data_IF_160849499032
#
_entry.id   IF_160849499032
#
_cell.length_a   1.000
_cell.length_b   1.000
_cell.length_c   1.000
_cell.angle_alpha   90.00
_cell.angle_beta   90.00
_cell.angle_gamma   90.00
#
_symmetry.space_group_name_H-M   'P 1'
#
loop_
_entity.id
_entity.type
_entity.pdbx_description
1 polymer ?
#
# COMPACT_ATOMS: atom_id res chain seq x y z
N UNK A 1 -18.60 26.02 -4.02
CA UNK A 1 -17.97 24.19 -3.29
C UNK A 1 -16.84 24.54 -2.91
N UNK A 2 -17.08 24.08 -1.47
CA UNK A 2 -15.46 23.82 -0.83
C UNK A 2 -14.40 22.66 -1.56
N UNK A 3 -13.46 23.26 -2.78
CA UNK A 3 -12.55 22.40 -3.00
C UNK A 3 -11.27 22.06 -2.34
N UNK A 4 -11.42 20.53 -1.80
CA UNK A 4 -10.60 20.62 -0.82
C UNK A 4 -8.64 20.24 -1.58
N UNK A 5 -7.76 20.26 -0.93
CA UNK A 5 -6.71 20.54 -1.91
C UNK A 5 -5.57 20.09 -1.01
N UNK A 6 -5.14 19.12 -1.85
CA UNK A 6 -3.40 17.95 -0.71
C UNK A 6 -2.38 18.38 -1.76
N UNK A 7 -1.88 18.27 -1.40
CA UNK A 7 0.13 17.64 -2.03
C UNK A 7 -0.14 16.82 -2.41
N UNK A 8 -0.43 15.49 -1.97
CA UNK A 8 -0.45 14.13 -2.84
C UNK A 8 -1.85 13.29 -2.57
N UNK A 9 -2.52 13.08 -3.50
CA UNK A 9 -3.49 12.05 -3.38
C UNK A 9 -3.40 10.32 -4.17
N UNK A 10 -3.75 9.69 -3.57
CA UNK A 10 -3.53 7.97 -3.66
C UNK A 10 -4.86 7.69 -3.43
N UNK A 11 -4.60 6.25 -5.04
CA UNK A 11 -6.17 5.65 -5.26
C UNK A 11 -5.31 4.32 -4.75
N UNK A 12 -5.99 3.91 -3.67
CA UNK A 12 -5.76 2.97 -2.99
C UNK A 12 -4.74 2.67 -1.81
N UNK A 13 -5.32 1.97 -1.07
CA UNK A 13 -5.05 1.76 0.48
C UNK A 13 -4.31 -0.06 0.86
N UNK A 14 -3.31 -0.46 -0.50
CA UNK A 14 -2.68 -1.20 -0.24
C UNK A 14 -1.41 -0.94 0.23
N UNK A 15 -0.26 -2.04 0.40
CA UNK A 15 1.00 -1.98 0.29
C UNK A 15 1.93 -0.97 -0.17
N UNK A 16 1.83 -0.57 -1.69
CA UNK A 16 2.09 0.30 -2.18
C UNK A 16 1.42 1.92 -1.87
N UNK A 17 0.77 2.15 -2.17
CA UNK A 17 -0.45 3.19 -1.55
C UNK A 17 -0.03 3.82 -0.49
N UNK A 18 -0.10 2.66 0.70
CA UNK A 18 0.16 3.37 2.18
C UNK A 18 1.62 3.31 2.07
N UNK A 19 2.09 2.88 1.80
CA UNK A 19 3.65 3.18 1.83
C UNK A 19 4.33 4.51 1.39
N UNK A 20 3.57 4.70 -0.12
CA UNK A 20 4.02 5.94 -0.50
C UNK A 20 3.30 7.19 0.39
N UNK A 21 2.00 6.90 1.07
CA UNK A 21 1.38 7.86 1.88
C UNK A 21 2.17 8.08 3.06
N UNK A 22 2.97 7.13 3.81
CA UNK A 22 3.74 7.03 5.19
C UNK A 22 4.87 8.12 4.85
N UNK A 23 5.10 7.82 3.68
CA UNK A 23 6.69 8.47 3.41
C UNK A 23 6.64 10.06 3.23
N UNK A 24 5.13 10.30 2.57
CA UNK A 24 5.28 11.90 2.00
C UNK A 24 4.64 12.58 3.33
N UNK A 25 3.64 12.07 4.53
CA UNK A 25 3.21 12.49 5.33
C UNK A 25 4.13 12.90 6.17
N UNK A 26 5.30 11.70 6.17
CA UNK A 26 6.37 12.14 7.36
C UNK A 26 7.45 13.16 6.28
N UNK A 27 7.19 13.49 5.42
CA UNK A 27 8.07 14.64 4.58
C UNK A 27 7.06 15.71 4.59
N UNK A 28 5.94 15.81 5.67
CA UNK A 28 5.33 17.43 5.79
C UNK A 28 4.64 17.71 5.05
N UNK A 29 4.10 16.60 3.78
CA UNK A 29 3.36 16.91 2.87
C UNK A 29 1.90 16.14 3.26
N UNK A 30 1.24 16.94 2.41
CA UNK A 30 -0.84 16.75 3.17
C UNK A 30 -0.56 15.49 2.27
N UNK A 31 -1.70 14.54 2.24
CA UNK A 31 -1.95 13.38 1.75
C UNK A 31 -3.25 12.91 2.76
N UNK A 32 -4.09 12.73 1.44
CA UNK A 32 -5.20 11.74 1.03
C UNK A 32 -4.84 10.13 0.43
N UNK A 33 -5.96 9.33 1.04
CA UNK A 33 -5.38 8.03 0.27
C UNK A 33 -7.13 7.48 0.42
N UNK A 34 -7.30 7.03 -0.51
CA UNK A 34 -9.04 6.45 -1.15
C UNK A 34 -8.56 4.91 -0.82
N UNK A 35 -9.38 4.25 -0.05
CA UNK A 35 -9.47 2.89 -0.35
C UNK A 35 -10.97 2.18 -0.71
N UNK A 36 -10.78 1.61 -1.84
CA UNK A 36 -12.74 0.87 -2.08
C UNK A 36 -12.94 0.22 -0.55
N UNK A 37 -12.37 -0.99 -0.27
CA UNK A 37 -12.76 -1.27 1.21
C UNK A 37 -12.41 -1.02 2.49
N UNK A 38 -13.30 -1.35 3.14
CA UNK A 38 -12.93 -1.45 4.62
C UNK A 38 -11.95 -1.52 5.07
N UNK A 39 -11.10 -0.74 6.06
CA UNK A 39 -10.22 -1.31 7.33
C UNK A 39 -10.33 -2.28 7.44
N UNK A 40 -8.82 -3.11 7.17
CA UNK A 40 -9.04 -4.14 8.16
C UNK A 40 -9.87 -5.70 6.77
N UNK A 41 -9.56 -5.06 5.54
CA UNK A 41 -10.57 -5.99 4.73
C UNK A 41 -9.28 -7.09 4.53
N UNK A 42 -9.78 -8.33 4.23
CA UNK A 42 -8.63 -9.53 3.13
C UNK A 42 -8.58 -9.05 1.87
N UNK A 43 -7.38 -9.65 1.37
CA UNK A 43 -6.75 -9.93 0.44
C UNK A 43 -6.29 -10.74 -0.16
N UNK A 44 -7.19 -11.48 -1.76
CA UNK A 44 -6.23 -12.77 -2.30
C UNK A 44 -4.82 -12.09 -2.38
N UNK A 45 -4.03 -13.02 -1.67
CA UNK A 45 -2.46 -13.26 -1.82
C UNK A 45 -1.76 -14.70 -1.29
N UNK A 46 -0.74 -14.89 -1.86
CA UNK A 46 -0.03 -16.11 -0.89
C UNK A 46 0.70 -15.39 0.06
N UNK A 47 1.09 -14.44 0.77
CA UNK A 47 1.00 -13.89 2.62
C UNK A 47 2.73 -13.79 2.35
N UNK A 48 3.09 -14.37 1.22
CA UNK A 48 4.59 -14.08 1.23
C UNK A 48 5.36 -13.01 1.50
N UNK A 49 6.05 -12.71 2.29
CA UNK A 49 7.21 -11.26 2.47
C UNK A 49 8.40 -11.90 1.91
N UNK A 50 9.32 -11.04 0.76
CA UNK A 50 10.72 -11.30 0.46
C UNK A 50 11.32 -10.99 1.42
N UNK A 51 12.89 -10.78 1.42
CA UNK A 51 13.81 -10.10 2.11
C UNK A 51 13.40 -8.71 1.81
N UNK A 52 13.51 -8.18 0.29
CA UNK A 52 12.93 -6.63 0.18
C UNK A 52 11.97 -6.20 0.85
N UNK A 53 11.04 -7.03 0.53
CA UNK A 53 9.73 -6.56 1.25
C UNK A 53 9.56 -6.66 3.01
N UNK A 54 10.39 -7.27 3.18
CA UNK A 54 11.04 -7.17 5.07
C UNK A 54 11.70 -5.70 4.96
N UNK A 55 12.78 -5.52 4.05
CA UNK A 55 13.71 -4.47 4.29
C UNK A 55 13.10 -2.76 4.28
N UNK A 56 12.04 -2.89 3.31
CA UNK A 56 10.80 -2.09 3.54
C UNK A 56 9.76 -1.82 4.46
N UNK A 57 9.33 -3.07 5.14
CA UNK A 57 8.92 -2.69 5.85
C UNK A 57 9.56 -1.95 7.45
N UNK A 58 10.98 -2.63 7.36
CA UNK A 58 12.02 -1.96 8.70
C UNK A 58 12.33 -0.72 8.27
N UNK A 59 12.25 0.07 6.93
CA UNK A 59 12.51 1.36 6.61
C UNK A 59 11.06 2.13 7.06
N UNK A 60 10.20 1.61 6.67
CA UNK A 60 8.68 2.40 7.50
C UNK A 60 8.50 2.21 8.82
N UNK A 61 9.51 1.37 9.51
CA UNK A 61 8.91 1.05 10.99
C UNK A 61 7.87 -0.14 11.37
N UNK A 62 7.31 -0.76 10.32
CA UNK A 62 6.53 -1.66 10.85
C UNK A 62 6.37 -2.66 11.09
N UNK A 63 6.22 -2.62 12.62
CA UNK A 63 6.25 -4.12 13.45
C UNK A 63 5.72 -5.40 12.81
N UNK A 64 6.90 -6.29 12.68
CA UNK A 64 6.04 -7.70 12.42
C UNK A 64 6.38 -8.70 13.37
N UNK A 65 5.80 -8.46 14.71
CA UNK A 65 5.72 -9.14 15.82
C UNK A 65 5.27 -10.14 15.95
N UNK A 66 4.38 -10.61 14.93
CA UNK A 66 3.16 -12.17 14.55
C UNK A 66 3.45 -12.40 13.01
N UNK A 67 4.36 -11.96 12.21
CA UNK A 67 4.75 -13.15 11.61
C UNK A 67 5.66 -13.96 11.41
N UNK A 68 5.42 -15.11 10.80
CA UNK A 68 6.20 -15.87 10.79
C UNK A 68 7.22 -16.07 9.82
N UNK A 69 8.46 -16.15 10.35
CA UNK A 69 9.73 -15.77 9.59
C UNK A 69 10.30 -16.92 8.86
N UNK A 70 10.95 -17.14 7.70
CA UNK A 70 11.42 -17.74 6.64
C UNK A 70 12.98 -17.76 6.71
N UNK A 71 13.60 -18.80 6.27
CA UNK A 71 15.25 -18.42 5.97
C UNK A 71 15.16 -18.76 4.21
N UNK A 72 14.18 -19.77 3.64
CA UNK A 72 14.23 -20.03 2.41
C UNK A 72 12.62 -20.20 1.60
N UNK A 73 13.29 -20.40 0.20
CA UNK A 73 11.86 -21.03 -0.41
C UNK A 73 12.62 -22.96 -1.14
N UNK A 74 11.12 -23.31 -0.34
CA UNK A 74 11.58 -24.88 -0.97
C UNK A 74 10.36 -25.07 -2.48
N UNK A 75 11.20 -25.42 -3.63
CA UNK A 75 10.74 -25.66 -4.65
C UNK A 75 10.71 -27.06 -5.01
N UNK A 76 9.10 -27.10 -5.56
CA UNK A 76 8.83 -28.67 -5.64
C UNK A 76 8.94 -29.10 -7.27
N UNK A 77 9.28 -29.85 -8.09
CA UNK A 77 8.96 -29.78 -9.56
C UNK A 77 8.83 -31.80 -9.40
N UNK A 78 7.40 -31.88 -9.75
CA UNK A 78 7.89 -33.56 -9.99
C UNK A 78 8.56 -34.22 -8.36
N UNK A 79 9.01 -35.19 -8.58
CA UNK A 79 9.61 -35.71 -7.72
C UNK A 79 11.17 -35.04 -7.25
N UNK A 80 11.26 -33.65 -7.90
CA UNK A 80 12.81 -32.99 -7.77
C UNK A 80 12.26 -31.93 -6.86
N UNK A 81 12.82 -32.12 -5.49
CA UNK A 81 13.53 -30.85 -4.39
C UNK A 81 14.51 -30.19 -4.88
N UNK A 82 14.26 -28.59 -4.47
CA UNK A 82 15.57 -27.84 -4.20
C UNK A 82 15.12 -26.43 -3.32
N UNK A 83 15.89 -26.72 -1.76
CA UNK A 83 16.00 -25.67 -0.98
C UNK A 83 16.83 -24.75 -1.55
N UNK A 84 16.15 -23.19 -1.29
CA UNK A 84 17.20 -22.30 -1.79
C UNK A 84 17.13 -20.99 -0.52
N UNK A 85 18.15 -21.16 0.34
CA UNK A 85 17.83 -20.49 1.66
C UNK A 85 18.38 -18.97 1.00
N UNK A 86 17.98 -17.37 1.53
CA UNK A 86 18.19 -16.13 1.36
C UNK A 86 19.19 -15.87 1.52
N UNK A 87 19.98 -15.64 0.54
CA UNK A 87 21.16 -14.84 0.69
C UNK A 87 21.25 -13.69 1.90
N UNK A 88 22.19 -13.69 2.44
CA UNK A 88 23.28 -12.79 2.95
C UNK A 88 23.37 -11.43 2.31
N UNK A 89 22.83 -10.30 2.55
CA UNK A 89 22.86 -8.83 1.37
C UNK A 89 23.51 -7.89 2.34
N UNK A 90 23.82 -6.95 2.04
CA UNK A 90 24.34 -5.19 2.99
C UNK A 90 23.19 -4.67 3.08
N UNK A 91 21.76 -5.32 1.62
CA UNK A 91 20.91 -4.06 1.70
C UNK A 91 19.69 -5.20 2.08
N UNK A 92 19.48 -5.78 2.31
CA UNK A 92 18.12 -6.67 2.52
C UNK A 92 18.60 -7.77 3.77
N UNK A 93 17.79 -8.23 4.42
CA UNK A 93 17.86 -9.20 5.81
C UNK A 93 18.24 -10.56 4.79
N UNK A 94 18.73 -11.32 5.58
CA UNK A 94 18.44 -12.88 5.12
C UNK A 94 17.18 -13.92 5.20
N UNK A 95 16.37 -13.56 5.30
CA UNK A 95 15.13 -14.35 5.78
C UNK A 95 13.82 -13.41 5.14
N UNK A 96 12.96 -13.88 4.57
CA UNK A 96 11.17 -13.50 4.70
C UNK A 96 10.78 -13.56 5.59
N UNK A 97 8.81 -13.86 5.60
CA UNK A 97 8.34 -13.55 6.14
C UNK A 97 7.05 -14.46 5.44
N UNK A 98 6.39 -14.63 6.44
CA UNK A 98 4.49 -15.07 6.07
C UNK A 98 3.71 -14.25 6.81
N UNK A 99 2.97 -13.37 6.21
CA UNK A 99 1.98 -12.53 7.32
C UNK A 99 0.92 -12.40 6.55
N UNK A 100 -0.48 -12.45 6.63
CA UNK A 100 -1.65 -12.34 6.81
C UNK A 100 -1.53 -10.91 5.70
N UNK A 101 -2.09 -11.09 4.48
CA UNK A 101 -2.61 -9.54 3.99
C UNK A 101 -3.85 -8.66 4.64
N UNK A 102 -4.26 -9.33 5.64
CA UNK A 102 -5.49 -8.54 6.68
C UNK A 102 -4.49 -7.44 7.72
N UNK A 103 -3.39 -8.12 8.33
CA UNK A 103 -2.61 -8.21 9.08
C UNK A 103 -1.65 -7.14 8.74
N UNK A 104 -1.25 -7.08 7.63
CA UNK A 104 -0.26 -6.15 7.06
C UNK A 104 -0.54 -5.27 6.31
N UNK A 105 -1.67 -5.29 5.69
CA UNK A 105 -2.23 -4.27 5.14
C UNK A 105 -3.03 -3.32 6.04
N UNK A 106 -3.48 -3.57 7.66
CA UNK A 106 -4.13 -2.86 8.16
C UNK A 106 -2.88 -2.33 8.96
N UNK A 107 -2.16 -2.79 9.59
CA UNK A 107 -0.39 -2.13 10.23
C UNK A 107 -0.17 -1.00 9.58
N UNK A 108 -0.01 -0.97 7.37
CA UNK A 108 0.65 -0.27 6.68
C UNK A 108 -0.57 0.99 6.88
N UNK A 109 -2.08 1.08 7.16
CA UNK A 109 -3.07 1.41 6.94
C UNK A 109 -3.19 2.26 8.45
N UNK A 110 -2.84 1.73 9.34
CA UNK A 110 -2.79 2.62 11.12
C UNK A 110 -1.67 3.16 10.98
N UNK A 111 -0.19 3.01 10.30
CA UNK A 111 0.52 3.52 10.55
C UNK A 111 0.81 4.88 9.83
N UNK A 112 -0.09 4.63 8.31
CA UNK A 112 0.03 6.13 6.95
C UNK A 112 -0.99 7.37 8.16
N UNK A 113 -2.02 6.62 8.46
CA UNK A 113 -3.41 7.31 9.78
C UNK A 113 -2.19 7.98 10.74
N UNK A 114 -1.60 7.27 11.42
CA UNK A 114 -1.02 7.80 12.51
C UNK A 114 0.69 8.67 12.24
N UNK A 115 0.99 8.45 10.70
CA UNK A 115 1.96 9.64 9.90
C UNK A 115 1.23 11.24 9.67
N UNK A 116 -0.03 10.93 10.02
CA UNK A 116 -0.83 12.30 9.14
C UNK A 116 -1.61 12.04 8.00
N UNK A 117 -1.48 11.27 7.05
CA UNK A 117 -2.16 10.89 5.94
C UNK A 117 -4.03 10.78 6.27
N UNK A 118 -4.68 11.71 5.83
CA UNK A 118 -6.08 11.18 5.90
C UNK A 118 -6.62 9.83 5.26
N UNK A 119 -7.28 8.90 6.05
CA UNK A 119 -7.60 7.55 5.51
C UNK A 119 -8.80 7.42 4.85
N UNK A 120 -9.61 7.48 3.57
CA UNK A 120 -11.07 7.17 3.63
C UNK A 120 -11.15 5.69 3.05
N UNK A 121 -11.99 5.22 3.98
CA UNK A 121 -12.61 3.99 3.60
C UNK A 121 -13.71 3.76 2.79
N UNK A 122 -13.90 2.50 2.17
CA UNK A 122 -15.07 2.24 1.41
C UNK A 122 -15.34 3.08 0.50
N UNK A 123 -14.50 3.66 -0.48
CA UNK A 123 -14.74 4.41 -1.19
C UNK A 123 -13.44 4.64 -2.57
N UNK A 124 -14.87 4.45 -3.21
CA UNK A 124 -13.77 4.14 -4.92
C UNK A 124 -13.45 5.70 -5.48
N UNK A 125 -12.10 5.99 -5.45
CA UNK A 125 -11.71 7.27 -6.83
C UNK A 125 -11.02 6.91 -7.76
N UNK A 126 -11.50 7.71 -8.91
CA UNK A 126 -10.38 7.91 -10.16
C UNK A 126 -9.84 9.44 -10.51
N UNK A 127 -9.18 9.20 -11.05
CA UNK A 127 -8.10 10.61 -11.66
C UNK A 127 -9.11 11.50 -12.61
N UNK A 128 -8.77 12.67 -12.07
CA UNK A 128 -9.61 13.89 -12.62
C UNK A 128 -8.41 14.09 -13.93
N UNK A 129 -8.94 14.17 -14.82
CA UNK A 129 -8.35 14.20 -16.34
C UNK A 129 -8.60 15.50 -16.77
N UNK A 130 -7.49 16.67 -17.12
CA UNK A 130 -7.40 17.81 -18.20
C UNK A 130 -6.80 17.56 -19.07
N UNK A 131 -7.18 16.59 -20.53
CA UNK A 131 -6.62 16.48 -21.31
C UNK A 131 -5.55 15.43 -20.58
N UNK A 132 -4.55 15.38 -21.37
CA UNK A 132 -3.00 14.88 -20.35
C UNK A 132 -2.66 15.29 -19.25
N UNK A 133 -3.41 16.12 -18.47
CA UNK A 133 -3.11 16.02 -16.70
C UNK A 133 -3.63 15.93 -15.90
N UNK A 134 -3.25 15.33 -14.81
CA UNK A 134 -3.92 14.67 -13.55
C UNK A 134 -4.29 16.05 -12.76
N UNK A 135 -5.23 16.22 -12.11
CA UNK A 135 -5.40 17.28 -11.53
C UNK A 135 -6.39 17.16 -10.26
N UNK A 136 -6.31 15.49 -9.84
CA UNK A 136 -6.52 15.57 -8.69
C UNK A 136 -7.53 14.06 -8.60
N UNK A 137 -8.59 14.00 -7.75
CA UNK A 137 -9.08 12.56 -7.83
C UNK A 137 -10.65 13.14 -7.63
N UNK A 138 -11.47 11.91 -8.21
CA UNK A 138 -12.77 12.24 -7.80
C UNK A 138 -13.71 11.10 -6.80
N UNK A 139 -13.79 11.04 -5.96
CA UNK A 139 -14.20 10.06 -4.75
C UNK A 139 -15.49 9.66 -4.59
N UNK A 140 -15.86 8.70 -4.82
CA UNK A 140 -17.35 7.92 -4.59
C UNK A 140 -17.99 8.08 -5.93
N UNK A 141 -19.34 7.99 -5.65
CA UNK A 141 -20.48 8.49 -6.93
C UNK A 141 -21.42 8.64 -6.55
N UNK A 142 -21.89 9.25 -8.19
CA UNK A 142 -23.48 10.08 -7.97
C UNK A 142 -23.29 11.64 -7.46
N UNK A 143 -24.53 12.15 -6.31
CA UNK A 143 -24.58 13.65 -6.09
C UNK A 143 -23.45 13.80 -5.13
N UNK A 144 -23.28 13.23 -4.63
CA UNK A 144 -21.96 13.05 -3.18
C UNK A 144 -20.40 12.81 -3.67
N UNK A 145 -20.52 12.77 -4.36
CA UNK A 145 -18.85 12.50 -5.27
C UNK A 145 -18.21 13.96 -4.53
N UNK A 146 -16.71 13.39 -4.21
CA UNK A 146 -15.86 14.49 -4.11
C UNK A 146 -14.96 14.83 -4.43
N UNK A 147 -15.08 15.94 -5.01
CA UNK A 147 -13.44 16.75 -6.18
C UNK A 147 -12.49 17.18 -5.46
N UNK A 148 -11.41 16.18 -5.18
CA UNK A 148 -9.92 16.87 -4.19
C UNK A 148 -8.91 17.08 -5.56
N UNK A 149 -8.43 18.20 -5.18
CA UNK A 149 -7.44 18.49 -6.09
C UNK A 149 -6.21 18.14 -5.29
N UNK A 150 -5.23 17.90 -6.27
CA UNK A 150 -3.66 17.42 -5.77
C UNK A 150 -2.66 17.64 -6.91
N UNK A 151 -1.40 18.04 -6.07
CA UNK A 151 -0.35 18.43 -7.09
C UNK A 151 0.52 17.10 -7.35
N UNK A 152 -0.09 16.24 -7.01
CA UNK A 152 0.12 14.61 -7.48
C UNK A 152 -0.83 13.75 -7.10
N UNK A 153 -1.28 12.91 -8.00
CA UNK A 153 -1.56 11.65 -7.72
C UNK A 153 -1.50 10.33 -8.80
N UNK A 154 -1.36 9.54 -7.12
CA UNK A 154 -0.60 8.27 -7.43
C UNK A 154 -1.81 7.04 -7.31
N UNK A 155 -1.57 6.31 -8.36
CA UNK A 155 -2.34 4.98 -8.53
C UNK A 155 -1.64 4.05 -8.19
N UNK A 156 -2.47 3.15 -6.98
CA UNK A 156 -2.00 2.19 -6.52
C UNK A 156 -2.96 1.46 -6.42
N UNK A 157 -3.64 1.23 -7.15
CA UNK A 157 -5.06 0.67 -7.13
C UNK A 157 -5.12 -1.18 -7.58
N UNK A 158 -3.77 -1.84 -7.49
CA UNK A 158 -3.65 -3.13 -7.55
C UNK A 158 -3.40 -3.71 -8.63
N UNK A 159 -2.83 -4.96 -9.09
CA UNK A 159 -3.35 -5.58 -10.28
C UNK A 159 -4.38 -5.98 -11.15
N UNK A 160 -5.74 -5.54 -10.30
CA UNK A 160 -7.21 -5.66 -10.76
C UNK A 160 -7.66 -4.41 -10.47
N UNK A 161 -7.31 -3.51 -10.56
CA UNK A 161 -7.80 -2.05 -10.24
C UNK A 161 -8.25 -1.68 -11.74
N UNK A 162 -9.06 -0.75 -11.82
CA UNK A 162 -9.92 -0.24 -12.88
C UNK A 162 -9.21 1.59 -12.29
N UNK A 163 -8.84 1.88 -13.66
CA UNK A 163 -8.37 3.24 -13.48
C UNK A 163 -8.28 4.05 -14.86
#
# INVERSE_FOLDING_TARGET
>A
MNTEQYDIAVIGGGPAGTAAAIRAARAGLSVIVFEKGKHGRDKVCGDGLTPRAIGALNELEIPLDDAHYIKGLRMIAGKRVRELDWPTTERFPNHGAVWPRRRLDTALMDAAAAAGAEMIYETEALPIMDGDKVLGVEAGVGPNARKIHAGLTIVAAGAVGKV
#
